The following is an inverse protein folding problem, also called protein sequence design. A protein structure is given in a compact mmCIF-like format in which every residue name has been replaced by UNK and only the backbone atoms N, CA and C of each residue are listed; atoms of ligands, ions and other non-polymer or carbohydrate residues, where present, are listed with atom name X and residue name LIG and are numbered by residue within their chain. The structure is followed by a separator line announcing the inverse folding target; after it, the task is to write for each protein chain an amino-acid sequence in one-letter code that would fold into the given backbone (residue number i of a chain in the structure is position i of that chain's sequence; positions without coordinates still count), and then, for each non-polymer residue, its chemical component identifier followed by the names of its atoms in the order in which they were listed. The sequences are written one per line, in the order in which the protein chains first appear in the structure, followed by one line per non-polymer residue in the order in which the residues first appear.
data_IF_329622398016
#
_entry.id   IF_329622398016
#
_cell.length_a   1.000
_cell.length_b   1.000
_cell.length_c   1.000
_cell.angle_alpha   90.00
_cell.angle_beta   90.00
_cell.angle_gamma   90.00
#
_symmetry.space_group_name_H-M   'P 1'
#
loop_
_entity.id
_entity.type
_entity.pdbx_description
1 polymer ?
#
# COMPACT_ATOMS: atom_id res chain seq x y z
N UNK A 1 -39.69 -17.53 -39.39
CA UNK A 1 -39.07 -17.75 -38.31
C UNK A 1 -37.33 -17.06 -38.69
N UNK A 2 -37.78 -15.82 -38.08
CA UNK A 2 -37.73 -15.04 -36.78
C UNK A 2 -35.93 -15.98 -35.84
N UNK A 3 -35.80 -15.54 -35.70
CA UNK A 3 -33.84 -15.43 -34.58
C UNK A 3 -32.91 -16.51 -35.22
N UNK A 4 -31.39 -16.35 -35.42
CA UNK A 4 -31.08 -15.55 -34.19
C UNK A 4 -29.78 -14.48 -34.52
N UNK A 5 -30.18 -13.54 -33.39
CA UNK A 5 -29.64 -12.29 -33.20
C UNK A 5 -27.76 -12.72 -33.03
N UNK A 6 -26.90 -12.11 -33.87
CA UNK A 6 -25.55 -11.88 -33.39
C UNK A 6 -25.30 -11.43 -31.70
N UNK A 7 -24.94 -12.28 -31.05
CA UNK A 7 -24.52 -11.68 -29.35
C UNK A 7 -23.16 -11.05 -30.03
N UNK A 8 -23.18 -9.80 -30.16
CA UNK A 8 -22.34 -9.24 -29.66
C UNK A 8 -21.62 -8.92 -28.31
N UNK A 9 -20.41 -9.72 -28.08
CA UNK A 9 -19.86 -9.96 -27.32
C UNK A 9 -18.81 -8.83 -26.53
N UNK A 10 -19.74 -7.41 -26.26
CA UNK A 10 -19.23 -6.53 -25.66
C UNK A 10 -19.00 -6.72 -24.85
N UNK A 11 -17.29 -7.41 -24.20
CA UNK A 11 -16.95 -7.18 -23.29
C UNK A 11 -16.66 -5.63 -23.23
N UNK A 12 -17.86 -5.34 -22.09
CA UNK A 12 -17.55 -3.92 -21.32
C UNK A 12 -16.33 -4.46 -20.51
N UNK A 13 -15.42 -3.44 -21.20
CA UNK A 13 -14.01 -3.19 -20.05
C UNK A 13 -14.93 -2.43 -19.26
N UNK A 14 -15.43 -3.06 -17.68
CA UNK A 14 -15.35 -2.58 -16.73
C UNK A 14 -14.10 -2.06 -16.35
N UNK A 15 -13.31 -0.91 -16.96
CA UNK A 15 -12.39 -0.59 -16.40
C UNK A 15 -12.71 0.04 -14.95
N UNK A 16 -13.08 -0.46 -14.07
CA UNK A 16 -12.96 -0.04 -12.74
C UNK A 16 -12.76 1.33 -12.40
N UNK A 17 -13.17 2.37 -12.52
CA UNK A 17 -13.06 3.62 -12.31
C UNK A 17 -12.88 3.09 -10.45
N UNK A 18 -12.59 2.57 -10.21
CA UNK A 18 -11.91 2.69 -8.31
C UNK A 18 -10.91 3.69 -8.57
N UNK A 19 -11.62 4.95 -8.14
CA UNK A 19 -10.50 6.11 -8.31
C UNK A 19 -9.58 5.34 -6.51
N UNK A 20 -8.82 4.40 -7.26
CA UNK A 20 -8.05 2.96 -6.29
C UNK A 20 -7.13 4.73 -5.70
N UNK A 21 -6.53 4.13 -4.26
CA UNK A 21 -5.62 5.09 -3.65
C UNK A 21 -4.36 4.93 -4.83
N UNK A 22 -3.50 6.46 -4.28
CA UNK A 22 -2.48 6.64 -4.84
C UNK A 22 -1.96 6.14 -4.25
N UNK A 23 -0.74 5.68 -5.16
CA UNK A 23 0.57 5.24 -4.69
C UNK A 23 1.32 5.82 -3.33
N UNK A 24 1.25 6.92 -3.46
CA UNK A 24 1.08 7.63 -1.89
C UNK A 24 0.49 7.31 -1.03
N UNK A 25 -0.95 7.57 -1.28
CA UNK A 25 -1.82 7.15 0.10
C UNK A 25 -1.63 5.75 0.57
N UNK A 26 -1.07 4.96 -0.19
CA UNK A 26 -0.77 3.43 -0.19
C UNK A 26 -0.17 3.27 0.68
N UNK A 27 1.17 4.14 0.51
CA UNK A 27 2.67 4.24 1.53
C UNK A 27 2.36 4.93 2.70
N UNK A 28 1.74 5.57 2.52
CA UNK A 28 1.18 6.38 4.35
C UNK A 28 0.82 5.82 4.86
N UNK A 29 -0.44 4.48 4.11
CA UNK A 29 -1.23 4.04 5.46
C UNK A 29 0.21 2.91 6.38
N UNK A 30 1.28 2.52 5.54
CA UNK A 30 2.23 1.67 6.13
C UNK A 30 3.39 2.25 6.59
N UNK A 31 3.46 3.59 5.96
CA UNK A 31 4.35 4.84 7.02
C UNK A 31 3.74 4.77 8.51
N UNK A 32 2.24 4.99 8.32
CA UNK A 32 1.83 5.07 9.74
C UNK A 32 1.56 4.03 10.78
N UNK A 33 1.70 2.62 10.08
CA UNK A 33 1.67 1.35 10.56
C UNK A 33 2.58 1.85 11.67
N UNK A 34 3.96 1.87 11.04
CA UNK A 34 5.04 1.53 11.64
C UNK A 34 5.28 2.40 12.39
N UNK A 35 5.05 4.17 12.27
CA UNK A 35 5.53 4.23 13.19
C UNK A 35 4.37 4.40 14.72
N UNK A 36 3.15 3.37 13.99
CA UNK A 36 2.72 3.38 15.91
C UNK A 36 3.35 1.72 15.97
N UNK A 37 3.92 1.01 15.23
CA UNK A 37 4.16 -0.16 16.02
C UNK A 37 5.53 0.42 16.80
N UNK A 38 6.77 1.44 16.44
CA UNK A 38 7.59 1.91 16.59
C UNK A 38 7.32 2.89 18.02
N UNK A 39 6.35 3.55 17.70
CA UNK A 39 5.81 4.15 19.10
C UNK A 39 5.69 3.29 20.27
N UNK A 40 5.48 1.90 20.30
CA UNK A 40 5.23 0.96 21.19
C UNK A 40 6.57 0.79 21.91
N UNK A 41 6.66 1.13 23.54
CA UNK A 41 8.10 0.62 24.22
C UNK A 41 8.64 -0.67 23.83
N UNK A 42 10.09 -0.48 23.57
CA UNK A 42 10.95 -1.79 22.95
C UNK A 42 10.94 -2.58 23.53
N UNK A 43 10.79 -3.02 25.26
CA UNK A 43 10.32 -3.91 26.13
C UNK A 43 9.04 -4.57 25.60
N UNK A 44 8.05 -4.21 24.94
CA UNK A 44 6.54 -4.70 25.50
C UNK A 44 6.28 -5.69 23.76
N UNK A 45 6.07 -7.01 24.58
CA UNK A 45 6.37 -7.83 24.00
C UNK A 45 5.08 -7.69 22.52
N UNK A 46 4.22 -7.10 22.38
CA UNK A 46 3.23 -6.52 21.16
C UNK A 46 3.96 -5.72 20.29
N UNK A 47 5.12 -4.94 20.78
CA UNK A 47 5.65 -4.34 19.85
C UNK A 47 6.21 -4.93 18.57
N UNK A 48 6.77 -6.27 18.39
CA UNK A 48 7.18 -7.25 17.64
C UNK A 48 5.86 -7.68 16.41
N UNK A 49 4.53 -7.84 17.52
CA UNK A 49 3.16 -8.48 16.62
C UNK A 49 3.18 -7.02 15.70
N UNK A 50 3.24 -5.84 16.31
CA UNK A 50 2.84 -4.48 15.02
C UNK A 50 3.38 -4.59 14.20
N UNK A 51 5.23 -4.76 14.62
CA UNK A 51 5.23 -4.61 13.56
C UNK A 51 5.23 -5.46 11.69
N UNK A 52 5.51 -7.24 12.70
CA UNK A 52 4.98 -8.41 11.35
C UNK A 52 3.38 -7.90 10.61
N UNK A 53 2.63 -7.30 11.29
CA UNK A 53 1.44 -6.40 10.91
C UNK A 53 1.59 -5.95 10.03
N UNK A 54 2.48 -4.69 10.38
CA UNK A 54 2.63 -3.56 9.30
C UNK A 54 3.52 -4.40 8.27
N UNK A 55 4.44 -5.61 8.63
CA UNK A 55 5.05 -5.86 7.14
C UNK A 55 4.48 -6.46 6.26
N UNK A 56 3.01 -7.13 6.88
CA UNK A 56 2.14 -8.08 6.34
C UNK A 56 1.18 -6.50 5.03
N UNK A 57 0.91 -6.03 6.23
CA UNK A 57 0.55 -4.64 4.93
C UNK A 57 0.76 -4.10 4.42
N UNK A 58 2.56 -3.94 4.31
CA UNK A 58 3.19 -3.66 3.07
C UNK A 58 3.37 -3.77 1.93
N UNK A 59 3.04 -5.48 2.20
CA UNK A 59 3.21 -6.71 1.11
C UNK A 59 2.03 -6.39 0.48
N UNK A 60 0.81 -6.50 1.11
CA UNK A 60 -0.30 -6.27 0.69
C UNK A 60 -0.50 -5.06 -0.43
N UNK A 61 0.24 -4.21 0.31
CA UNK A 61 -0.32 -2.78 -0.41
C UNK A 61 0.88 -2.48 -1.60
N UNK A 62 2.19 -3.84 -1.12
CA UNK A 62 3.24 -3.47 -2.81
C UNK A 62 2.01 -4.11 -3.49
N UNK A 63 1.72 -5.39 -3.37
CA UNK A 63 0.74 -6.18 -4.71
C UNK A 63 0.04 -5.55 -5.16
N UNK A 64 -0.62 -4.11 -4.67
CA UNK A 64 -1.61 -3.44 -5.17
C UNK A 64 -0.97 -2.38 -6.07
N UNK A 65 0.12 -2.00 -5.84
CA UNK A 65 1.46 -0.75 -6.95
C UNK A 65 2.09 -1.26 -7.52
N UNK A 66 2.52 -2.40 -7.63
CA UNK A 66 3.77 -3.20 -8.51
C UNK A 66 3.84 -3.42 -9.80
N UNK A 67 2.12 -3.64 -10.35
CA UNK A 67 2.43 -3.24 -11.54
C UNK A 67 1.87 -2.06 -11.71
N UNK A 68 2.14 -0.70 -11.46
CA UNK A 68 1.58 0.61 -12.02
C UNK A 68 2.67 0.77 -11.74
N UNK A 69 3.68 1.30 -12.57
CA UNK A 69 5.11 2.30 -11.98
C UNK A 69 5.45 3.60 -11.60
N UNK A 70 4.50 4.44 -11.89
CA UNK A 70 4.00 5.55 -11.17
C UNK A 70 3.55 5.50 -9.82
N UNK A 71 2.94 4.63 -9.55
CA UNK A 71 2.21 4.43 -8.24
C UNK A 71 3.70 3.35 -7.33
N UNK A 72 3.85 2.28 -8.14
CA UNK A 72 4.79 1.73 -6.90
C UNK A 72 5.90 3.15 -7.31
N UNK A 73 6.32 4.00 -7.82
CA UNK A 73 7.17 5.28 -7.17
C UNK A 73 7.12 5.74 -6.88
N UNK A 74 5.59 6.66 -6.55
CA UNK A 74 5.17 7.46 -5.14
C UNK A 74 5.01 6.36 -4.38
N UNK A 75 4.65 5.06 -4.21
CA UNK A 75 4.70 4.49 -2.54
C UNK A 75 6.03 4.07 -2.02
N UNK A 76 6.98 4.03 -2.98
CA UNK A 76 8.28 3.46 -3.07
C UNK A 76 9.21 4.72 -2.47
N UNK A 77 8.63 5.92 -2.99
CA UNK A 77 9.46 7.11 -2.18
C UNK A 77 8.48 7.95 -0.80
N UNK A 78 7.26 7.14 -0.79
CA UNK A 78 6.77 7.72 0.88
C UNK A 78 7.75 6.90 1.57
N UNK A 79 7.70 5.51 1.99
CA UNK A 79 8.40 4.79 2.32
C UNK A 79 9.36 4.65 2.68
N UNK A 80 10.74 5.35 2.00
CA UNK A 80 11.99 5.56 1.94
C UNK A 80 12.51 6.84 2.78
N UNK A 81 10.78 7.95 2.54
CA UNK A 81 10.97 9.59 3.65
C UNK A 81 10.89 8.89 4.97
N UNK A 82 9.60 8.34 4.71
CA UNK A 82 9.28 7.70 6.17
C UNK A 82 10.21 6.86 7.16
N UNK A 83 11.17 6.10 6.61
CA UNK A 83 12.00 5.34 7.29
C UNK A 83 13.25 5.96 7.43
N UNK A 84 13.63 7.24 6.48
CA UNK A 84 14.61 8.35 7.01
C UNK A 84 14.13 8.75 7.85
N UNK A 85 12.92 9.27 8.49
CA UNK A 85 12.11 10.23 9.41
C UNK A 85 12.35 9.57 10.82
N UNK A 86 12.25 8.15 10.99
CA UNK A 86 12.14 7.28 12.10
C UNK A 86 13.68 6.72 12.00
N UNK A 87 14.10 6.82 11.15
CA UNK A 87 16.35 7.08 11.40
C UNK A 87 16.59 7.87 11.98
N UNK A 88 16.17 9.23 11.88
CA UNK A 88 16.68 10.48 12.02
C UNK A 88 16.16 10.36 13.56
N UNK A 89 14.78 10.19 13.84
CA UNK A 89 13.72 10.21 15.32
C UNK A 89 14.82 9.03 16.08
N UNK A 90 15.18 8.46 15.66
CA UNK A 90 15.96 7.32 16.52
C UNK A 90 17.21 7.57 16.97
N UNK A 91 17.98 8.45 16.45
CA UNK A 91 19.42 8.84 16.12
C UNK A 91 19.84 10.05 16.89
N UNK A 92 18.20 11.21 16.96
CA UNK A 92 18.45 12.40 17.40
C UNK A 92 19.57 13.23 16.56
N UNK A 93 19.06 13.08 14.89
CA UNK A 93 19.79 13.67 13.95
C UNK A 93 18.90 14.74 13.48
#
# INVERSE_FOLDING_TARGET
MKKVFLLALTVSLLTACDKGKSGTQIGQDVCDCSKKANAIDAADPKRTAAQDDCAKKQVEAWNKVKDDQKKADEFNKVLSDCASEQIKKAFGQ
#
